data_IF_168056834635
#
_entry.id   IF_168056834635
#
_cell.length_a   1.000
_cell.length_b   1.000
_cell.length_c   1.000
_cell.angle_alpha   90.00
_cell.angle_beta   90.00
_cell.angle_gamma   90.00
#
_symmetry.space_group_name_H-M   'P 1'
#
loop_
_entity.id
_entity.type
_entity.pdbx_description
1 polymer ?
#
# COMPACT_ATOMS: atom_id res chain seq x y z
N UNK A 1 16.94 -21.80 10.62
CA UNK A 1 17.06 -20.82 9.81
C UNK A 1 15.57 -19.93 10.22
N UNK A 2 15.48 -19.72 11.83
CA UNK A 2 14.13 -19.08 12.35
C UNK A 2 14.48 -17.37 13.06
N UNK A 3 15.86 -16.74 12.49
CA UNK A 3 15.74 -15.52 12.98
C UNK A 3 15.87 -14.82 11.94
N UNK A 4 15.82 -14.52 10.92
CA UNK A 4 15.14 -13.26 9.83
C UNK A 4 14.19 -12.82 9.52
N UNK A 5 13.01 -13.14 10.01
CA UNK A 5 11.87 -12.88 9.60
C UNK A 5 11.47 -11.84 10.56
N UNK A 6 11.99 -11.99 11.78
CA UNK A 6 11.95 -10.57 13.21
C UNK A 6 12.69 -9.81 12.97
N UNK A 7 14.24 -9.85 12.20
CA UNK A 7 15.31 -8.79 12.17
C UNK A 7 14.60 -8.15 11.01
N UNK A 8 13.39 -8.27 10.09
CA UNK A 8 13.23 -7.52 9.08
C UNK A 8 11.96 -6.94 9.47
N UNK A 9 11.52 -7.21 10.11
CA UNK A 9 10.09 -6.32 10.73
C UNK A 9 10.56 -5.59 11.52
N UNK A 10 11.66 -5.84 12.27
CA UNK A 10 12.43 -5.12 13.49
C UNK A 10 12.91 -3.97 13.06
N UNK A 11 13.70 -3.75 11.58
CA UNK A 11 14.17 -2.70 10.61
C UNK A 11 12.92 -1.83 9.91
N UNK A 12 11.85 -2.65 9.90
CA UNK A 12 10.90 -1.92 10.06
C UNK A 12 10.01 -0.75 10.45
N UNK A 13 10.50 -1.77 11.59
CA UNK A 13 9.43 -0.77 12.54
C UNK A 13 10.36 -0.03 13.26
N UNK A 14 11.66 0.17 13.13
CA UNK A 14 12.24 1.10 14.27
C UNK A 14 12.56 2.73 13.66
N UNK A 15 12.88 2.65 12.38
CA UNK A 15 12.86 4.10 11.88
C UNK A 15 13.03 3.61 10.95
N UNK A 16 12.81 5.33 9.72
CA UNK A 16 12.89 5.49 8.71
C UNK A 16 13.41 4.74 7.46
N UNK A 17 11.86 4.46 6.50
CA UNK A 17 12.22 5.01 5.06
C UNK A 17 13.03 6.44 5.68
N UNK A 18 14.38 6.77 5.18
CA UNK A 18 14.86 7.78 5.65
C UNK A 18 13.95 9.22 5.03
N UNK A 19 14.02 10.25 6.20
CA UNK A 19 13.04 11.05 5.94
C UNK A 19 13.30 12.04 4.36
N UNK A 20 14.39 11.63 4.18
CA UNK A 20 14.99 12.00 2.89
C UNK A 20 14.28 11.35 1.74
N UNK A 21 13.96 9.60 2.01
CA UNK A 21 12.96 8.74 0.73
C UNK A 21 11.65 9.34 1.06
N UNK A 22 11.35 9.31 2.29
CA UNK A 22 10.01 9.62 2.87
C UNK A 22 9.30 11.19 1.72
N UNK A 23 10.18 12.08 1.97
CA UNK A 23 10.03 13.47 1.07
C UNK A 23 10.11 13.37 -0.21
N UNK A 24 11.30 12.61 -0.92
CA UNK A 24 11.20 11.99 -1.71
C UNK A 24 9.78 11.19 -2.58
N UNK A 25 9.43 10.40 -1.84
CA UNK A 25 8.35 10.11 -2.61
C UNK A 25 7.03 11.20 -2.36
N UNK A 26 7.28 11.64 -1.07
CA UNK A 26 5.59 12.74 -1.24
C UNK A 26 5.80 13.62 -2.32
N UNK A 27 7.45 14.69 -3.05
CA UNK A 27 7.55 14.89 -4.33
C UNK A 27 7.12 14.06 -5.31
N UNK A 28 7.07 13.08 -5.53
CA UNK A 28 6.91 12.11 -6.54
C UNK A 28 5.11 12.10 -6.63
N UNK A 29 4.43 11.55 -5.37
CA UNK A 29 3.29 11.78 -5.52
C UNK A 29 2.84 13.01 -5.83
N UNK A 30 3.20 14.02 -5.22
CA UNK A 30 2.53 15.31 -5.60
C UNK A 30 2.73 15.88 -7.06
N UNK A 31 3.66 15.03 -7.79
CA UNK A 31 3.46 15.13 -9.81
C UNK A 31 2.61 13.98 -10.38
N UNK A 32 2.46 13.66 -9.56
CA UNK A 32 1.35 12.54 -10.67
C UNK A 32 0.06 13.29 -11.09
N UNK A 33 -0.09 13.41 -12.33
CA UNK A 33 -0.96 13.67 -13.29
C UNK A 33 -2.19 12.87 -13.11
N UNK A 34 -1.84 11.17 -13.54
CA UNK A 34 -2.70 10.36 -14.15
C UNK A 34 -4.00 10.36 -13.15
N UNK A 35 -5.48 10.53 -14.14
CA UNK A 35 -6.48 10.27 -13.75
C UNK A 35 -7.05 8.77 -13.50
N UNK A 36 -7.76 8.71 -12.72
CA UNK A 36 -8.33 7.18 -12.22
C UNK A 36 -7.32 6.69 -11.84
N UNK A 37 -6.65 7.17 -10.60
CA UNK A 37 -5.68 6.79 -9.60
C UNK A 37 -6.64 5.70 -8.81
N UNK A 38 -6.39 4.19 -8.46
CA UNK A 38 -7.14 3.87 -7.30
C UNK A 38 -6.06 3.14 -6.31
N UNK A 39 -5.76 3.20 -5.44
CA UNK A 39 -5.05 2.69 -4.22
C UNK A 39 -5.49 1.62 -3.87
N UNK A 40 -5.12 0.39 -3.55
CA UNK A 40 -5.69 -0.55 -2.75
C UNK A 40 -4.07 -1.24 -1.76
N UNK A 41 -5.40 -1.08 -0.21
CA UNK A 41 -4.73 -1.27 0.68
C UNK A 41 -4.88 -2.72 1.64
N UNK A 42 -4.58 -3.60 2.08
CA UNK A 42 -5.25 -4.50 2.82
C UNK A 42 -5.38 -4.25 4.10
N UNK A 43 -5.99 -4.16 4.84
CA UNK A 43 -6.14 -4.16 6.17
C UNK A 43 -5.42 -4.58 7.56
N UNK A 44 -5.35 -6.16 6.89
CA UNK A 44 -3.97 -6.63 7.98
C UNK A 44 -2.72 -6.90 7.13
N UNK A 45 -2.62 -5.15 6.57
CA UNK A 45 -1.34 -5.64 5.89
C UNK A 45 0.09 -4.75 7.01
N UNK A 46 1.18 -5.38 7.58
CA UNK A 46 1.42 -5.21 8.62
C UNK A 46 3.17 -4.76 7.81
N UNK A 47 2.99 -4.32 6.94
CA UNK A 47 4.45 -4.06 5.55
C UNK A 47 4.09 -2.72 5.41
N UNK A 48 2.81 -2.54 5.16
CA UNK A 48 2.32 -1.02 4.27
C UNK A 48 0.95 -0.84 5.68
N UNK A 49 1.07 -0.40 6.09
CA UNK A 49 0.00 -0.05 7.19
C UNK A 49 -1.13 1.03 6.30
N UNK A 50 -2.43 0.79 7.17
CA UNK A 50 -3.58 1.56 6.21
C UNK A 50 -3.00 3.00 6.19
N UNK A 51 -2.38 3.40 7.44
CA UNK A 51 -1.82 5.00 7.80
C UNK A 51 -0.97 5.27 6.36
N UNK A 52 -0.29 4.70 6.06
CA UNK A 52 1.09 4.97 5.32
C UNK A 52 -0.16 5.40 4.21
N UNK A 53 -1.01 4.26 3.67
CA UNK A 53 -1.91 4.58 2.34
C UNK A 53 -2.95 5.93 2.46
N UNK A 54 -3.51 5.96 3.46
CA UNK A 54 -4.06 6.93 3.62
C UNK A 54 -3.47 8.14 3.76
N UNK A 55 -2.16 8.55 4.08
CA UNK A 55 -0.95 9.85 3.50
C UNK A 55 -0.87 9.79 2.10
N UNK A 56 -0.67 8.80 1.18
CA UNK A 56 -0.47 8.74 -0.05
C UNK A 56 -1.69 9.24 -0.57
N UNK A 57 -2.91 8.89 -0.53
CA UNK A 57 -4.53 9.00 -1.17
C UNK A 57 -4.37 10.85 -0.56
N UNK A 58 -4.02 11.48 -0.05
CA UNK A 58 -4.45 12.56 0.42
C UNK A 58 -3.57 13.32 -0.26
N UNK A 59 -2.42 12.88 -0.81
CA UNK A 59 -1.47 13.70 -1.83
C UNK A 59 -1.72 13.75 -3.32
N UNK A 60 -2.40 12.13 -3.64
CA UNK A 60 -3.18 12.01 -4.91
C UNK A 60 -4.24 12.62 -5.39
N UNK A 61 -4.43 13.51 -5.57
CA UNK A 61 -5.66 14.68 -5.54
C UNK A 61 -6.19 13.78 -6.90
N UNK A 62 -8.01 13.61 -6.70
CA UNK A 62 -8.91 12.61 -7.06
C UNK A 62 -8.40 10.94 -7.67
N UNK A 63 -7.75 10.55 -6.79
CA UNK A 63 -7.55 8.94 -6.60
C UNK A 63 -8.95 9.04 -5.45
N UNK A 64 -9.23 7.51 -6.08
CA UNK A 64 -9.95 6.42 -5.34
C UNK A 64 -8.83 5.72 -4.07
N UNK A 65 -9.76 5.25 -2.64
CA UNK A 65 -9.24 4.34 -2.41
C UNK A 65 -9.86 3.18 -2.29
N UNK A 66 -9.59 1.64 -2.17
CA UNK A 66 -9.95 0.78 -1.81
C UNK A 66 -9.83 0.13 -0.61
N UNK A 67 -9.78 -0.43 0.46
CA UNK A 67 -9.41 -0.97 1.47
C UNK A 67 -10.08 -2.51 1.78
N UNK A 68 -8.92 -3.61 1.24
CA UNK A 68 -9.63 -5.17 1.54
C UNK A 68 -9.53 -5.59 2.78
N UNK A 69 -11.00 -6.28 3.45
CA UNK A 69 -10.60 -6.40 4.96
C UNK A 69 -10.40 -7.87 4.66
N UNK A 70 -9.90 -8.15 5.96
CA UNK A 70 -9.08 -9.89 6.25
C UNK A 70 -7.87 -10.18 5.35
N UNK A 71 -7.27 -9.11 4.62
CA UNK A 71 -5.90 -9.77 3.56
C UNK A 71 -4.75 -8.97 4.34
N UNK A 72 -3.79 -10.10 4.52
CA UNK A 72 -2.33 -9.22 4.69
C UNK A 72 -1.55 -9.08 3.33
N UNK A 73 -0.30 -8.48 3.41
CA UNK A 73 0.98 -7.78 2.77
C UNK A 73 0.15 -8.54 1.29
N UNK A 74 0.27 -10.06 1.10
CA UNK A 74 0.57 -10.64 -0.20
C UNK A 74 -0.59 -11.18 -0.97
N UNK A 75 -1.71 -10.38 -0.94
CA UNK A 75 -2.91 -11.45 -1.36
C UNK A 75 -3.07 -11.88 -2.71
N UNK A 76 -2.11 -11.22 -3.97
CA UNK A 76 -2.08 -11.90 -4.83
C UNK A 76 -1.49 -13.09 -4.81
N UNK A 77 0.01 -13.70 -3.84
CA UNK A 77 0.14 -14.99 -3.66
C UNK A 77 -1.26 -15.48 -3.07
N UNK A 78 -1.62 -15.50 -1.82
CA UNK A 78 -2.28 -16.03 -0.65
C UNK A 78 -3.70 -16.18 -1.89
N UNK A 79 -4.38 -15.53 -2.14
CA UNK A 79 -6.11 -15.49 -2.65
C UNK A 79 -5.86 -14.53 -4.09
N UNK A 80 -5.35 -15.30 -5.04
CA UNK A 80 -5.03 -14.77 -6.39
C UNK A 80 -6.44 -14.29 -6.75
N UNK A 81 -8.14 -15.29 -6.75
CA UNK A 81 -8.84 -15.26 -7.40
C UNK A 81 -9.52 -13.86 -6.57
N UNK A 82 -9.13 -13.89 -5.39
CA UNK A 82 -10.12 -12.82 -4.66
C UNK A 82 -9.73 -11.30 -5.25
N UNK A 83 -8.12 -11.26 -5.15
CA UNK A 83 -7.56 -10.24 -6.09
C UNK A 83 -8.03 -10.08 -7.51
N UNK A 84 -7.87 -10.78 -8.60
CA UNK A 84 -8.56 -10.91 -9.74
C UNK A 84 -10.25 -10.01 -9.69
N UNK A 85 -11.07 -10.61 -8.63
CA UNK A 85 -12.51 -10.43 -8.68
C UNK A 85 -12.40 -8.72 -8.55
N UNK A 86 -11.52 -8.05 -7.22
CA UNK A 86 -11.44 -6.95 -7.24
C UNK A 86 -10.83 -6.14 -7.92
N UNK A 87 -9.70 -6.21 -8.56
CA UNK A 87 -9.41 -5.60 -9.68
C UNK A 87 -10.60 -5.66 -11.03
N UNK A 88 -11.03 -6.48 -11.78
CA UNK A 88 -12.43 -6.59 -11.99
C UNK A 88 -13.23 -5.90 -11.68
N UNK A 89 -13.77 -5.34 -10.39
CA UNK A 89 -14.82 -4.75 -9.97
C UNK A 89 -14.55 -2.83 -10.08
N UNK A 90 -12.90 -3.17 -9.85
CA UNK A 90 -12.52 -1.79 -10.09
C UNK A 90 -12.38 -1.11 -11.68
N UNK A 91 -11.69 -1.73 -12.45
CA UNK A 91 -11.67 -1.54 -13.68
C UNK A 91 -13.07 -1.40 -14.71
N UNK A 92 -14.38 -1.92 -14.11
CA UNK A 92 -15.90 -2.17 -15.01
C UNK A 92 -16.39 -0.77 -14.41
N UNK A 93 -16.00 -0.09 -13.28
CA UNK A 93 -16.48 1.51 -12.59
C UNK A 93 -16.43 2.74 -14.06
#
# INVERSE_FOLDING_TARGET
>A
MKNNAKNFAYLLNKQLLSEKYALELKKIFLKIKAKNITLINMEKDIVVPLKSTIKTFELLKGSEMHVIKDLGHSPQHSHPDKVKEIILEILNK
#
